data_IF_099132660416
#
_entry.id   IF_099132660416
#
_cell.length_a   1.000
_cell.length_b   1.000
_cell.length_c   1.000
_cell.angle_alpha   90.00
_cell.angle_beta   90.00
_cell.angle_gamma   90.00
#
_symmetry.space_group_name_H-M   'P 1'
#
loop_
_entity.id
_entity.type
_entity.pdbx_description
1 polymer ?
#
# COMPACT_ATOMS: atom_id res chain seq x y z
N UNK A 1 -17.69 -0.78 37.12
CA UNK A 1 -18.28 1.23 36.44
C UNK A 1 -17.12 1.45 35.98
N UNK A 2 -16.91 1.75 34.94
CA UNK A 2 -16.23 2.57 33.82
C UNK A 2 -15.93 4.14 34.79
N UNK A 3 -14.91 4.26 34.62
CA UNK A 3 -14.40 5.85 35.17
C UNK A 3 -14.07 6.87 34.09
N UNK A 4 -14.63 8.06 34.26
CA UNK A 4 -14.85 9.06 33.54
C UNK A 4 -13.52 9.45 33.03
N UNK A 5 -12.44 8.96 33.53
CA UNK A 5 -11.37 9.48 33.14
C UNK A 5 -10.79 8.28 32.14
N UNK A 6 -11.35 7.25 31.47
CA UNK A 6 -10.92 6.06 31.02
C UNK A 6 -12.04 6.81 29.95
N UNK A 7 -13.22 7.20 29.78
CA UNK A 7 -13.81 7.50 28.60
C UNK A 7 -13.59 9.08 27.86
N UNK A 8 -12.85 9.58 28.71
CA UNK A 8 -12.03 10.52 28.13
C UNK A 8 -10.89 10.59 27.35
N UNK A 9 -9.93 9.65 28.05
CA UNK A 9 -8.63 8.97 26.72
C UNK A 9 -9.27 8.39 25.65
N UNK A 10 -10.40 7.79 25.39
CA UNK A 10 -11.32 6.97 24.43
C UNK A 10 -11.65 8.45 23.82
N UNK A 11 -12.63 9.02 23.96
CA UNK A 11 -12.75 10.78 23.40
C UNK A 11 -11.41 10.88 22.77
N UNK A 12 -10.44 11.38 23.38
CA UNK A 12 -9.17 12.21 23.05
C UNK A 12 -8.73 11.06 21.60
N UNK A 13 -8.56 9.68 21.47
CA UNK A 13 -7.82 8.80 20.65
C UNK A 13 -8.91 8.81 19.52
N UNK A 14 -10.13 8.79 19.89
CA UNK A 14 -11.17 9.18 18.50
C UNK A 14 -11.33 10.60 17.29
N UNK A 15 -10.92 11.88 18.88
CA UNK A 15 -10.80 13.32 18.14
C UNK A 15 -9.25 12.51 16.93
N UNK A 16 -8.55 12.41 17.48
CA UNK A 16 -7.12 12.09 16.76
C UNK A 16 -7.52 11.02 15.30
N UNK A 17 -7.98 10.38 15.72
CA UNK A 17 -8.94 9.46 14.53
C UNK A 17 -9.70 10.09 13.51
N UNK A 18 -10.29 10.59 14.28
CA UNK A 18 -11.55 11.97 13.58
C UNK A 18 -10.41 13.12 12.51
N UNK A 19 -9.64 13.67 13.31
CA UNK A 19 -8.79 14.61 12.43
C UNK A 19 -7.98 14.26 11.52
N UNK A 20 -7.48 12.94 11.77
CA UNK A 20 -6.82 12.30 10.00
C UNK A 20 -7.89 12.41 8.93
N UNK A 21 -9.25 12.04 9.56
CA UNK A 21 -10.21 12.45 8.22
C UNK A 21 -10.78 13.81 7.73
N UNK A 22 -10.00 14.61 8.47
CA UNK A 22 -10.42 16.02 8.29
C UNK A 22 -9.10 17.46 7.66
N UNK A 23 -8.47 16.36 7.56
CA UNK A 23 -7.37 16.53 6.59
C UNK A 23 -8.07 17.26 4.89
N UNK A 24 -9.14 16.86 4.44
CA UNK A 24 -9.63 17.73 3.43
C UNK A 24 -10.06 18.45 3.56
N UNK A 25 -9.82 19.47 2.64
CA UNK A 25 -10.28 21.16 2.73
C UNK A 25 -9.70 22.17 3.57
N UNK A 26 -8.33 21.91 3.30
CA UNK A 26 -7.51 23.41 2.59
C UNK A 26 -6.54 23.06 1.72
N UNK A 27 -6.51 22.43 0.42
CA UNK A 27 -5.51 22.48 -0.86
C UNK A 27 -5.34 23.75 -0.49
N UNK A 28 -4.24 24.30 0.60
CA UNK A 28 -2.95 25.49 -0.22
C UNK A 28 -2.34 24.96 -1.75
N UNK A 29 -2.76 25.39 -2.38
CA UNK A 29 -1.88 24.98 -3.64
C UNK A 29 -0.43 25.65 -3.03
N UNK A 30 0.44 24.71 -2.63
CA UNK A 30 1.98 25.40 -2.81
C UNK A 30 2.47 24.33 -4.07
N UNK A 31 2.29 24.87 -4.93
CA UNK A 31 3.31 24.15 -6.48
C UNK A 31 4.27 23.72 -5.73
N UNK A 32 4.57 22.41 -6.21
CA UNK A 32 6.00 21.60 -5.92
C UNK A 32 5.70 20.77 -7.13
N UNK A 33 6.23 21.73 -8.21
CA UNK A 33 6.95 20.90 -9.50
C UNK A 33 6.73 19.67 -9.31
N UNK A 34 6.34 19.17 -10.46
CA UNK A 34 7.12 17.64 -11.25
C UNK A 34 7.19 15.92 -10.46
N UNK A 35 5.83 15.66 -10.65
CA UNK A 35 6.34 13.64 -10.93
C UNK A 35 5.41 13.22 -11.25
N UNK A 36 4.30 14.35 -12.15
CA UNK A 36 3.35 13.51 -12.58
C UNK A 36 2.92 14.07 -14.13
N UNK A 37 3.86 14.31 -15.52
CA UNK A 37 3.95 15.00 -16.48
C UNK A 37 4.35 13.59 -17.79
N UNK A 38 3.19 12.62 -17.00
CA UNK A 38 2.74 11.55 -18.25
C UNK A 38 1.22 12.23 -17.99
N UNK A 39 1.33 12.18 -19.52
CA UNK A 39 -0.35 12.74 -20.21
C UNK A 39 -1.30 11.90 -19.90
N UNK A 40 -1.58 12.34 -18.41
CA UNK A 40 -3.13 11.45 -18.64
C UNK A 40 -4.17 12.37 -19.19
N UNK A 41 -4.97 11.44 -19.67
CA UNK A 41 -6.33 12.31 -20.16
C UNK A 41 -7.04 12.49 -19.48
N UNK A 42 -7.27 13.64 -18.43
CA UNK A 42 -8.48 14.72 -17.87
C UNK A 42 -8.90 13.89 -16.70
N UNK A 43 -8.60 13.08 -16.18
CA UNK A 43 -8.90 12.44 -14.64
C UNK A 43 -8.17 11.11 -14.20
N UNK A 44 -7.50 10.69 -14.94
CA UNK A 44 -6.81 9.46 -14.55
C UNK A 44 -5.22 9.09 -13.91
N UNK A 45 -4.58 8.82 -13.97
CA UNK A 45 -3.29 8.55 -13.83
C UNK A 45 -2.37 6.95 -13.74
N UNK A 46 -1.24 6.94 -14.26
CA UNK A 46 -0.52 5.93 -14.85
C UNK A 46 0.11 5.07 -13.45
N UNK A 47 0.11 4.24 -13.36
CA UNK A 47 0.35 3.32 -11.94
C UNK A 47 1.09 1.94 -12.68
N UNK A 48 2.44 1.36 -12.04
CA UNK A 48 2.69 0.35 -12.60
C UNK A 48 2.66 -0.85 -11.06
N UNK A 49 2.51 -2.28 -11.61
CA UNK A 49 2.67 -3.19 -10.67
C UNK A 49 4.48 -3.60 -10.31
N UNK A 50 4.18 -4.55 -9.79
CA UNK A 50 5.45 -5.26 -9.28
C UNK A 50 6.11 -6.18 -10.22
N UNK A 51 4.87 -6.55 -11.48
CA UNK A 51 5.52 -7.57 -12.05
C UNK A 51 5.40 -6.59 -13.36
N UNK A 52 6.08 -5.30 -13.44
CA UNK A 52 5.72 -4.64 -14.55
C UNK A 52 4.49 -4.21 -15.20
N UNK A 53 3.18 -4.30 -14.66
CA UNK A 53 2.16 -4.25 -15.61
C UNK A 53 1.37 -2.74 -15.66
N UNK A 54 1.43 -2.31 -16.34
CA UNK A 54 0.50 -0.66 -16.43
C UNK A 54 -1.05 -0.59 -16.39
N UNK A 55 -1.14 -0.05 -15.25
CA UNK A 55 -2.61 0.50 -14.95
C UNK A 55 -3.07 1.83 -15.42
N UNK A 56 -4.16 2.22 -15.68
CA UNK A 56 -4.75 3.54 -15.64
C UNK A 56 -5.90 3.61 -14.82
N UNK A 57 -5.55 4.21 -13.52
CA UNK A 57 -6.07 4.57 -11.98
C UNK A 57 -7.15 5.67 -12.40
N UNK A 58 -8.46 6.22 -12.28
CA UNK A 58 -8.59 6.81 -12.19
C UNK A 58 -8.24 7.73 -10.80
N UNK A 59 -8.30 9.33 -10.76
CA UNK A 59 -7.75 10.16 -9.72
C UNK A 59 -8.83 10.40 -8.65
N UNK A 60 -9.66 9.79 -8.82
CA UNK A 60 -10.79 9.86 -7.90
C UNK A 60 -10.53 8.98 -7.01
N UNK A 61 -9.62 7.60 -7.18
CA UNK A 61 -9.74 6.64 -6.47
C UNK A 61 -8.16 6.55 -5.22
N UNK A 62 -7.05 7.61 -5.87
CA UNK A 62 -6.28 7.95 -4.91
C UNK A 62 -6.72 8.38 -3.91
N UNK A 63 -7.59 9.05 -3.84
CA UNK A 63 -8.00 9.38 -1.76
C UNK A 63 -8.93 8.33 -1.11
N UNK A 64 -8.83 7.30 -1.74
CA UNK A 64 -9.35 5.87 -0.95
C UNK A 64 -8.24 4.81 -0.10
N UNK A 65 -9.04 4.60 1.20
CA UNK A 65 -7.68 4.20 2.36
C UNK A 65 -6.99 3.25 1.54
N UNK A 66 -7.44 1.90 -0.36
CA UNK A 66 -6.51 1.06 -0.37
C UNK A 66 -5.52 1.66 -1.20
N UNK A 67 -5.53 3.03 -2.21
CA UNK A 67 -4.84 3.52 -2.67
C UNK A 67 -3.88 4.69 -2.13
N UNK A 68 -4.19 5.33 -0.50
CA UNK A 68 -3.74 5.74 0.03
C UNK A 68 -2.15 5.19 0.87
N UNK A 69 -2.60 3.95 0.80
CA UNK A 69 -1.49 2.50 2.22
C UNK A 69 -1.00 2.33 0.42
N UNK A 70 -1.36 1.79 -0.74
CA UNK A 70 -0.23 1.25 -1.39
C UNK A 70 0.54 2.28 -2.10
N UNK A 71 0.28 3.55 -1.83
CA UNK A 71 1.29 4.94 -2.09
C UNK A 71 2.14 4.88 -1.29
N UNK A 72 1.66 5.06 0.33
CA UNK A 72 2.46 4.77 0.90
C UNK A 72 3.40 3.93 1.01
N UNK A 73 3.27 2.63 0.42
CA UNK A 73 4.27 1.43 0.53
C UNK A 73 4.83 1.76 -0.70
N UNK A 74 4.53 2.31 -1.96
CA UNK A 74 5.25 2.12 -2.95
C UNK A 74 6.67 3.63 -2.22
N UNK A 75 5.91 4.13 -1.80
CA UNK A 75 7.04 5.50 -1.37
C UNK A 75 8.15 5.19 -0.37
N UNK A 76 7.55 4.87 0.27
CA UNK A 76 8.42 3.43 1.22
C UNK A 76 9.78 2.81 0.72
N UNK A 77 8.87 1.75 -0.75
CA UNK A 77 9.74 0.92 -1.06
C UNK A 77 11.03 1.22 -2.14
N UNK A 78 10.11 2.04 -3.52
CA UNK A 78 10.73 2.37 -4.07
C UNK A 78 11.35 3.53 -4.66
N UNK A 79 10.83 4.87 -3.25
CA UNK A 79 10.55 6.15 -3.33
C UNK A 79 9.71 6.47 -4.47
N UNK A 80 9.69 8.01 -5.04
CA UNK A 80 9.46 8.38 -6.38
C UNK A 80 10.36 9.05 -7.02
N UNK A 81 11.02 8.47 -7.72
CA UNK A 81 12.40 8.69 -8.73
C UNK A 81 11.65 9.79 -9.67
N UNK A 82 12.85 10.90 -9.84
CA UNK A 82 12.37 12.06 -11.57
C UNK A 82 11.84 11.35 -12.59
N UNK A 83 11.91 10.07 -12.83
CA UNK A 83 11.00 9.52 -13.97
C UNK A 83 9.51 9.54 -13.13
N UNK A 84 9.23 9.85 -12.50
CA UNK A 84 7.46 9.98 -12.59
C UNK A 84 6.79 9.05 -13.12
N UNK A 85 7.60 7.82 -12.75
CA UNK A 85 6.91 6.51 -12.78
C UNK A 85 6.39 5.97 -11.01
N UNK A 86 5.27 5.64 -10.53
CA UNK A 86 4.74 5.20 -9.63
C UNK A 86 4.68 3.31 -9.55
N UNK A 87 5.49 3.32 -8.99
CA UNK A 87 5.76 1.43 -8.72
C UNK A 87 4.58 0.95 -7.94
N UNK A 88 4.00 0.44 -7.61
CA UNK A 88 3.29 -0.33 -6.31
C UNK A 88 3.87 -1.59 -6.23
N UNK A 89 3.88 -2.33 -4.70
CA UNK A 89 4.10 -3.12 -3.82
C UNK A 89 3.25 -4.31 -3.78
N UNK A 90 2.69 -4.21 -5.33
CA UNK A 90 1.54 -5.46 -5.58
C UNK A 90 1.81 -5.77 -7.00
N UNK A 91 1.35 -7.16 -7.49
CA UNK A 91 0.71 -7.65 -8.85
C UNK A 91 -0.57 -7.25 -9.48
N UNK A 92 -0.08 -7.32 -10.72
CA UNK A 92 -1.50 -7.20 -11.54
C UNK A 92 -2.96 -7.44 -10.72
N UNK A 93 -2.60 -9.02 -10.35
CA UNK A 93 -4.18 -9.83 -10.24
C UNK A 93 -4.42 -8.81 -8.52
N UNK A 94 -4.10 -8.35 -8.08
CA UNK A 94 -4.24 -7.23 -6.67
C UNK A 94 -4.72 -6.22 -6.98
N UNK A 95 -4.07 -5.52 -8.16
CA UNK A 95 -4.63 -4.30 -8.75
C UNK A 95 -5.61 -4.84 -9.36
N UNK A 96 -6.27 -4.90 -10.10
CA UNK A 96 -7.10 -5.48 -10.58
C UNK A 96 -8.41 -5.80 -9.70
N UNK A 97 -8.35 -6.98 -8.19
CA UNK A 97 -9.23 -6.78 -7.21
C UNK A 97 -9.20 -5.41 -6.78
N UNK A 98 -8.24 -4.91 -6.51
CA UNK A 98 -8.63 -3.09 -5.81
C UNK A 98 -9.15 -2.62 -6.80
N UNK A 99 -9.06 -2.58 -7.80
CA UNK A 99 -10.18 -1.73 -9.07
C UNK A 99 -11.27 -2.16 -8.96
N UNK A 100 -11.74 -3.39 -8.71
CA UNK A 100 -13.08 -3.80 -8.68
C UNK A 100 -13.77 -3.58 -7.45
N UNK A 101 -13.23 -3.95 -6.53
CA UNK A 101 -13.79 -3.37 -5.13
C UNK A 101 -14.03 -1.71 -5.37
N UNK A 102 -13.29 -1.04 -5.63
CA UNK A 102 -13.73 0.33 -5.52
C UNK A 102 -14.38 0.64 -6.43
N UNK A 103 -14.70 0.39 -7.49
CA UNK A 103 -15.67 0.41 -8.81
C UNK A 103 -16.96 -0.15 -8.48
N UNK A 104 -17.15 -0.91 -7.49
CA UNK A 104 -18.62 -1.59 -6.75
C UNK A 104 -18.87 -0.90 -5.39
N UNK A 105 -17.55 -0.16 -5.12
CA UNK A 105 -18.09 0.85 -3.95
C UNK A 105 -18.57 -0.30 -2.12
N UNK A 106 -17.49 -1.37 -2.50
CA UNK A 106 -16.56 -2.32 -1.51
C UNK A 106 -16.78 -1.62 0.00
N UNK A 107 -17.28 -2.41 1.10
CA UNK A 107 -17.69 -2.03 2.25
C UNK A 107 -16.11 -1.57 3.09
N UNK A 108 -15.83 -1.38 4.13
CA UNK A 108 -14.69 -1.05 4.50
C UNK A 108 -13.94 -1.69 5.23
N UNK A 109 -14.29 -2.89 5.37
CA UNK A 109 -14.08 -4.26 6.20
C UNK A 109 -13.46 -4.84 4.90
N UNK A 110 -13.74 -5.07 3.67
CA UNK A 110 -13.38 -5.87 2.44
C UNK A 110 -12.35 -5.23 2.09
N UNK A 111 -12.10 -3.48 2.16
CA UNK A 111 -11.12 -2.86 1.63
C UNK A 111 -9.80 -3.41 3.52
N UNK A 112 -10.17 -3.21 4.08
CA UNK A 112 -9.20 -3.36 5.33
C UNK A 112 -8.52 -4.80 5.52
N UNK A 113 -9.48 -6.20 4.80
CA UNK A 113 -9.15 -6.91 4.97
C UNK A 113 -8.35 -7.24 3.67
N UNK A 114 -8.24 -6.61 2.54
CA UNK A 114 -7.46 -6.49 1.11
C UNK A 114 -6.16 -5.73 1.92
N UNK A 115 -6.09 -4.41 2.65
CA UNK A 115 -5.23 -4.34 3.32
C UNK A 115 -4.00 -4.67 4.27
N UNK A 116 -4.82 -5.54 4.65
CA UNK A 116 -3.72 -6.82 5.83
C UNK A 116 -3.53 -7.92 5.16
N UNK A 117 -4.27 -8.27 4.09
CA UNK A 117 -3.51 -9.30 3.18
C UNK A 117 -1.94 -9.04 2.71
N UNK A 118 -2.04 -7.60 2.50
CA UNK A 118 -1.15 -6.76 1.68
C UNK A 118 0.36 -6.58 2.73
N UNK A 119 -0.18 -6.43 4.04
CA UNK A 119 1.02 -5.98 5.12
C UNK A 119 1.00 -7.08 5.90
N UNK A 120 0.68 -8.10 5.84
CA UNK A 120 0.97 -9.10 6.69
C UNK A 120 2.25 -9.67 6.41
N UNK A 121 3.37 -9.69 6.86
CA UNK A 121 4.63 -10.15 6.84
C UNK A 121 4.16 -11.68 6.16
N UNK A 122 4.56 -11.90 4.95
CA UNK A 122 5.32 -12.88 4.87
C UNK A 122 6.45 -13.77 5.92
N UNK A 123 5.70 -14.46 6.51
CA UNK A 123 6.43 -15.40 7.41
C UNK A 123 7.74 -16.56 6.49
N UNK A 124 7.99 -16.47 5.51
CA UNK A 124 8.98 -17.11 5.28
C UNK A 124 9.95 -17.88 6.00
N UNK A 125 9.33 -18.60 6.71
CA UNK A 125 10.28 -19.95 7.20
C UNK A 125 10.87 -20.31 6.07
N UNK A 126 12.11 -20.39 5.75
CA UNK A 126 12.63 -20.49 4.73
C UNK A 126 12.62 -21.78 4.17
N UNK A 127 12.50 -22.27 2.44
CA UNK A 127 12.99 -23.35 2.39
C UNK A 127 15.27 -23.39 2.25
N UNK A 128 15.44 -23.13 3.56
CA UNK A 128 16.73 -23.78 3.32
C UNK A 128 16.70 -25.37 2.65
N UNK A 129 17.01 -25.96 1.59
CA UNK A 129 16.86 -27.46 1.00
C UNK A 129 17.93 -27.80 1.60
N UNK A 130 17.85 -29.08 2.23
CA UNK A 130 18.88 -29.47 3.36
C UNK A 130 19.50 -30.39 1.76
N UNK A 131 21.11 -29.73 2.15
CA UNK A 131 22.00 -30.25 0.81
C UNK A 131 22.15 -31.56 1.65
N UNK A 132 22.66 -32.54 1.20
CA UNK A 132 22.91 -33.76 1.95
C UNK A 132 24.42 -33.67 0.83
N UNK A 133 25.57 -33.45 1.98
CA UNK A 133 26.75 -33.67 1.31
C UNK A 133 27.11 -35.08 2.04
N UNK A 134 27.51 -36.02 1.06
CA UNK A 134 27.90 -37.06 0.63
C UNK A 134 29.50 -37.13 1.11
N UNK A 135 30.17 -36.88 2.25
CA UNK A 135 31.51 -37.23 1.96
C UNK A 135 31.92 -38.48 2.59
N UNK A 136 32.15 -39.15 1.71
CA UNK A 136 33.46 -40.07 2.42
C UNK A 136 34.96 -40.09 1.77
N UNK A 137 35.81 -39.61 3.13
CA UNK A 137 36.83 -40.28 2.65
C UNK A 137 37.55 -40.50 4.03
N UNK A 138 37.98 -42.04 4.40
CA UNK A 138 39.08 -42.72 5.25
C UNK A 138 40.40 -41.97 4.77
N UNK A 139 40.97 -41.74 5.83
CA UNK A 139 42.95 -42.46 6.27
C UNK A 139 43.13 -41.28 6.83
N UNK A 140 43.56 -42.39 8.09
CA UNK A 140 44.70 -41.81 9.27
C UNK A 140 46.28 -42.09 8.43
N UNK A 141 46.99 -41.14 8.95
CA UNK A 141 47.83 -41.20 9.58
C UNK A 141 48.30 -40.18 10.25
#
# INVERSE_FOLDING_TARGET
>A
MISARRLAQLAKKWQRMAALGRKRLTMKAKENEECCTSVAGKGHCVMYTADGSRFEVPLAYLGTAVFSELLRMSQEEFGFTSDGRIMLPCDAVVMEYAMCLLKRNASAEVEKALLSSMVAPCHYTGCMVPTVGVNQHISCL
#
